data_IF_651407922418
#
_entry.id   IF_651407922418
#
_cell.length_a   1.000
_cell.length_b   1.000
_cell.length_c   1.000
_cell.angle_alpha   90.00
_cell.angle_beta   90.00
_cell.angle_gamma   90.00
#
_symmetry.space_group_name_H-M   'P 1'
#
loop_
_entity.id
_entity.type
_entity.pdbx_description
1 polymer ?
#
# COMPACT_ATOMS: atom_id res chain seq x y z
N UNK A 1 3.16 -38.50 6.84
CA UNK A 1 3.30 -37.36 6.35
C UNK A 1 2.67 -36.73 5.53
N UNK A 2 1.82 -36.44 5.10
CA UNK A 2 0.65 -35.83 3.58
C UNK A 2 1.47 -34.97 2.77
N UNK A 3 1.91 -35.32 1.76
CA UNK A 3 2.31 -33.95 1.10
C UNK A 3 1.47 -33.07 1.06
N UNK A 4 2.13 -31.69 1.40
CA UNK A 4 1.10 -30.50 1.08
C UNK A 4 1.63 -30.07 -0.54
N UNK A 5 0.79 -30.38 -1.35
CA UNK A 5 1.03 -29.92 -2.76
C UNK A 5 0.85 -28.29 -2.71
N UNK A 6 1.76 -27.54 -2.60
CA UNK A 6 2.18 -26.22 -2.71
C UNK A 6 2.12 -25.71 -4.11
N UNK A 7 1.82 -26.37 -5.02
CA UNK A 7 2.10 -26.11 -6.42
C UNK A 7 0.48 -25.67 -7.31
N UNK A 8 -0.24 -25.16 -6.14
CA UNK A 8 -1.52 -24.67 -6.55
C UNK A 8 -1.55 -23.48 -6.87
N UNK A 9 -1.63 -22.96 -8.39
CA UNK A 9 -1.86 -21.94 -9.11
C UNK A 9 -3.08 -21.19 -9.57
N UNK A 10 -4.07 -20.13 -8.99
CA UNK A 10 -5.40 -20.20 -8.98
C UNK A 10 -5.05 -19.63 -10.62
N UNK A 11 -6.75 -19.81 -11.67
CA UNK A 11 -6.80 -19.62 -12.44
C UNK A 11 -6.59 -18.22 -13.39
N UNK A 12 -6.90 -18.04 -12.18
CA UNK A 12 -6.63 -16.01 -12.19
C UNK A 12 -5.48 -15.74 -12.63
N UNK A 13 -4.41 -16.20 -11.62
CA UNK A 13 -2.96 -15.99 -11.71
C UNK A 13 -2.28 -16.62 -13.18
N UNK A 14 -2.83 -17.66 -13.29
CA UNK A 14 -2.45 -18.16 -14.62
C UNK A 14 -2.61 -17.21 -16.15
N UNK A 15 -4.04 -16.60 -16.21
CA UNK A 15 -4.41 -15.38 -16.80
C UNK A 15 -3.68 -14.67 -16.92
N UNK A 16 -3.63 -13.79 -15.75
CA UNK A 16 -2.71 -12.63 -15.55
C UNK A 16 -0.97 -12.68 -16.00
N UNK A 17 -0.31 -13.83 -15.53
CA UNK A 17 1.39 -14.43 -16.51
C UNK A 17 1.17 -14.22 -18.15
N UNK A 18 0.06 -14.85 -18.53
CA UNK A 18 -0.06 -15.16 -19.71
C UNK A 18 -0.49 -13.58 -20.64
N UNK A 19 -1.10 -13.14 -20.45
CA UNK A 19 -1.48 -11.81 -20.68
C UNK A 19 -0.47 -10.49 -20.54
N UNK A 20 0.35 -10.63 -19.80
CA UNK A 20 1.71 -10.25 -19.36
C UNK A 20 3.03 -10.56 -20.33
N UNK A 21 2.84 -11.84 -20.75
CA UNK A 21 4.19 -12.67 -21.74
C UNK A 21 3.42 -11.91 -23.08
N UNK A 22 2.15 -12.11 -23.48
CA UNK A 22 1.41 -11.55 -25.06
C UNK A 22 1.80 -9.80 -25.09
N UNK A 23 1.78 -9.55 -23.87
CA UNK A 23 1.65 -7.93 -24.20
C UNK A 23 2.70 -6.71 -23.01
N UNK A 24 3.76 -7.39 -23.53
CA UNK A 24 5.62 -7.03 -22.41
C UNK A 24 4.95 -5.31 -22.43
N UNK A 25 4.71 -4.70 -23.27
CA UNK A 25 4.63 -3.19 -23.31
C UNK A 25 3.77 -2.48 -21.50
N UNK A 26 3.28 -3.25 -21.25
CA UNK A 26 1.79 -3.61 -20.18
C UNK A 26 3.03 -2.92 -18.85
N UNK A 27 3.75 -3.74 -18.85
CA UNK A 27 5.10 -3.82 -17.28
C UNK A 27 5.13 -2.21 -17.49
N UNK A 28 5.84 -1.59 -18.70
CA UNK A 28 5.36 0.35 -18.70
C UNK A 28 4.58 1.13 -17.98
N UNK A 29 3.49 0.62 -19.19
CA UNK A 29 2.86 1.13 -18.60
C UNK A 29 1.70 1.07 -17.28
N UNK A 30 2.06 -0.07 -16.34
CA UNK A 30 1.75 -0.41 -14.82
C UNK A 30 2.57 0.76 -14.08
N UNK A 31 3.93 0.77 -14.23
CA UNK A 31 4.94 1.40 -13.78
C UNK A 31 3.85 2.65 -13.49
N UNK A 32 3.94 3.30 -15.01
CA UNK A 32 3.52 4.92 -15.03
C UNK A 32 2.19 4.95 -14.84
N UNK A 33 1.14 3.96 -14.83
CA UNK A 33 0.01 4.46 -13.59
C UNK A 33 0.27 4.74 -12.81
N UNK A 34 0.93 3.59 -11.66
CA UNK A 34 1.40 3.50 -9.98
C UNK A 34 1.61 5.19 -10.05
N UNK A 35 3.08 5.55 -10.54
CA UNK A 35 3.97 6.72 -10.91
C UNK A 35 2.91 8.14 -10.53
N UNK A 36 1.78 7.58 -11.25
CA UNK A 36 0.31 8.97 -11.24
C UNK A 36 -0.03 8.91 -9.97
N UNK A 37 -0.11 8.25 -9.10
CA UNK A 37 -1.30 8.31 -7.33
C UNK A 37 -0.03 7.95 -6.54
N UNK A 38 1.02 6.92 -6.22
CA UNK A 38 1.23 6.48 -5.69
C UNK A 38 2.85 6.57 -5.67
N UNK A 39 3.19 6.99 -6.42
CA UNK A 39 4.71 7.39 -6.52
C UNK A 39 5.48 8.95 -6.10
N UNK A 40 4.95 9.41 -5.00
CA UNK A 40 5.11 10.67 -4.73
C UNK A 40 6.47 10.95 -4.24
N UNK A 41 7.30 11.65 -4.68
CA UNK A 41 8.64 11.83 -4.12
C UNK A 41 8.75 12.38 -2.40
N UNK A 42 9.44 11.40 -1.54
CA UNK A 42 9.51 12.15 -0.53
C UNK A 42 10.34 12.80 0.08
N UNK A 43 10.59 13.83 1.04
CA UNK A 43 11.17 14.59 1.13
C UNK A 43 11.78 13.86 2.64
N UNK A 44 12.69 13.72 3.19
CA UNK A 44 13.14 13.61 4.67
C UNK A 44 13.09 13.98 5.35
N UNK A 45 13.54 15.66 5.11
CA UNK A 45 13.27 16.97 5.95
C UNK A 45 12.05 16.99 6.07
N UNK A 46 11.05 17.53 5.59
CA UNK A 46 9.71 17.34 5.35
C UNK A 46 9.06 15.97 6.71
N UNK A 47 9.40 15.24 5.95
CA UNK A 47 9.17 14.10 7.42
C UNK A 47 9.58 14.15 8.55
N UNK A 48 10.62 14.88 8.76
CA UNK A 48 11.23 15.09 10.36
C UNK A 48 10.40 16.01 10.96
N UNK A 49 10.63 17.23 10.54
CA UNK A 49 9.50 18.64 10.28
C UNK A 49 8.08 17.97 10.84
N UNK A 50 7.44 17.35 9.57
CA UNK A 50 5.75 17.05 10.72
C UNK A 50 5.90 16.12 11.55
N UNK A 51 6.92 14.86 12.01
CA UNK A 51 6.94 14.15 13.09
C UNK A 51 7.21 14.93 14.18
N UNK A 52 7.84 16.32 14.12
CA UNK A 52 8.28 17.28 15.14
C UNK A 52 7.32 17.92 15.54
N UNK A 53 6.33 18.52 14.88
CA UNK A 53 5.11 18.71 15.30
C UNK A 53 4.08 18.03 15.10
N UNK A 54 4.01 17.17 15.92
CA UNK A 54 2.82 16.38 16.60
C UNK A 54 2.35 16.58 17.87
N UNK A 55 1.22 17.24 17.99
CA UNK A 55 0.42 16.88 19.28
C UNK A 55 -0.09 16.27 19.90
N UNK A 56 0.17 15.41 21.05
CA UNK A 56 -0.55 14.38 21.33
C UNK A 56 -2.06 14.38 21.40
N UNK A 57 -2.70 13.23 20.52
CA UNK A 57 -3.90 13.32 20.26
C UNK A 57 -4.66 12.19 21.69
N UNK A 58 -6.20 12.60 22.02
CA UNK A 58 -6.38 12.29 22.69
C UNK A 58 -6.76 10.53 22.61
N UNK A 59 -6.77 10.11 23.32
CA UNK A 59 -7.34 8.14 23.16
C UNK A 59 -8.91 8.55 22.40
N UNK A 60 -9.73 9.30 22.86
CA UNK A 60 -11.14 9.39 22.31
C UNK A 60 -11.41 10.93 21.72
N UNK A 61 -11.03 11.10 20.34
CA UNK A 61 -11.17 12.50 19.97
C UNK A 61 -12.43 13.43 20.16
N UNK A 62 -13.25 12.30 19.87
CA UNK A 62 -14.95 12.64 19.86
C UNK A 62 -15.49 12.69 21.63
N UNK A 63 -14.79 12.16 22.12
CA UNK A 63 -15.09 11.84 23.33
C UNK A 63 -15.99 13.62 24.24
N UNK A 64 -17.31 13.76 24.41
CA UNK A 64 -18.17 14.90 24.66
C UNK A 64 -17.64 14.92 26.41
N UNK A 65 -17.68 13.88 26.94
CA UNK A 65 -16.96 13.60 28.46
C UNK A 65 -16.14 13.88 29.18
N UNK A 66 -15.47 14.82 28.45
CA UNK A 66 -13.80 15.04 29.29
C UNK A 66 -13.69 15.92 30.02
N UNK A 67 -14.74 16.21 30.67
CA UNK A 67 -14.18 16.54 31.90
C UNK A 67 -14.91 16.24 33.32
N UNK A 68 -13.98 15.02 33.74
CA UNK A 68 -14.23 14.69 34.84
C UNK A 68 -13.07 14.94 35.77
N UNK A 69 -12.98 16.05 35.99
CA UNK A 69 -12.54 16.48 37.39
C UNK A 69 -12.99 17.87 37.38
#
# INVERSE_FOLDING_TARGET
MGVVDSGYVSDHTRWMNEQLEKNPSWVASQKEGRALWWDKQQDTDTTARNNASKVPQKPYPYDVNFFGE
#
